data_IF_864742160559
#
_entry.id   IF_864742160559
#
_cell.length_a   1.000
_cell.length_b   1.000
_cell.length_c   1.000
_cell.angle_alpha   90.00
_cell.angle_beta   90.00
_cell.angle_gamma   90.00
#
_symmetry.space_group_name_H-M   'P 1'
#
loop_
_entity.id
_entity.type
_entity.pdbx_description
1 polymer ?
#
# COMPACT_ATOMS: atom_id res chain seq x y z
N UNK A 1 18.32 -1.76 3.97
CA UNK A 1 17.18 -2.79 3.97
C UNK A 1 15.96 -2.51 3.94
N UNK A 2 15.39 -1.30 4.27
CA UNK A 2 14.05 -0.34 3.34
C UNK A 2 14.06 -0.76 1.83
N UNK A 3 14.59 -0.76 1.06
CA UNK A 3 14.57 -1.03 -0.41
C UNK A 3 14.39 -2.55 -0.23
N UNK A 4 15.13 -3.38 0.16
CA UNK A 4 14.33 -4.97 0.21
C UNK A 4 12.60 -5.05 0.59
N UNK A 5 12.49 -4.45 1.81
CA UNK A 5 11.20 -4.56 2.19
C UNK A 5 10.33 -3.79 1.54
N UNK A 6 10.54 -2.71 0.73
CA UNK A 6 9.84 -2.44 0.08
C UNK A 6 9.74 -3.12 -1.54
N UNK A 7 10.87 -3.64 -1.94
CA UNK A 7 10.49 -4.41 -3.34
C UNK A 7 9.84 -5.97 -2.87
N UNK A 8 10.14 -6.44 -1.86
CA UNK A 8 9.40 -7.35 -1.04
C UNK A 8 8.12 -7.23 -1.19
N UNK A 9 7.33 -6.42 -0.74
CA UNK A 9 6.29 -5.80 -0.54
C UNK A 9 5.32 -5.59 -1.98
N UNK A 10 6.10 -5.29 -2.83
CA UNK A 10 5.56 -4.55 -4.45
C UNK A 10 5.37 -6.28 -4.90
N UNK A 11 6.17 -6.76 -5.06
CA UNK A 11 6.34 -8.19 -5.53
C UNK A 11 5.58 -9.25 -5.15
N UNK A 12 5.15 -9.08 -3.95
CA UNK A 12 4.22 -9.76 -3.04
C UNK A 12 2.57 -9.80 -3.85
N UNK A 13 2.11 -8.27 -3.35
CA UNK A 13 1.12 -7.67 -3.91
C UNK A 13 0.88 -8.02 -5.03
N UNK A 14 2.21 -8.43 -6.23
CA UNK A 14 2.11 -8.13 -7.46
C UNK A 14 1.57 -9.67 -7.74
N UNK A 15 1.87 -10.54 -6.95
CA UNK A 15 0.69 -11.90 -7.07
C UNK A 15 -0.65 -11.88 -7.01
N UNK A 16 -1.11 -10.58 -6.69
CA UNK A 16 -2.37 -10.94 -7.02
C UNK A 16 -3.38 -9.70 -7.88
N UNK A 17 -2.26 -8.44 -7.74
CA UNK A 17 -2.74 -6.98 -7.83
C UNK A 17 -2.03 -6.31 -8.08
N UNK A 18 -2.25 -4.86 -9.06
CA UNK A 18 -1.04 -4.30 -9.75
C UNK A 18 -0.59 -3.22 -8.50
N UNK A 19 0.95 -3.53 -8.16
CA UNK A 19 1.12 -2.87 -7.62
C UNK A 19 2.66 -2.28 -7.93
N UNK A 20 2.99 -0.99 -7.74
CA UNK A 20 4.33 -0.08 -8.20
C UNK A 20 5.16 0.75 -7.12
N UNK A 21 5.89 1.47 -6.68
CA UNK A 21 6.36 2.02 -6.59
C UNK A 21 5.73 3.56 -6.84
N UNK A 22 5.73 4.38 -5.64
CA UNK A 22 5.21 5.71 -5.85
C UNK A 22 6.46 6.56 -6.03
N UNK A 23 5.95 7.86 -7.29
CA UNK A 23 7.09 8.22 -7.44
C UNK A 23 6.29 10.10 -7.80
N UNK A 24 4.89 10.32 -6.77
CA UNK A 24 4.41 11.32 -6.70
C UNK A 24 3.32 11.58 -7.83
N UNK A 25 2.77 10.54 -7.99
CA UNK A 25 2.08 10.85 -9.46
C UNK A 25 0.37 11.15 -8.31
N UNK A 26 0.16 11.78 -7.12
CA UNK A 26 -0.81 12.29 -6.44
C UNK A 26 -0.24 13.29 -5.71
N UNK A 27 1.08 14.22 -6.06
CA UNK A 27 1.42 15.45 -6.00
C UNK A 27 0.86 16.56 -6.65
N UNK A 28 0.51 16.41 -7.95
CA UNK A 28 -1.06 17.09 -8.56
C UNK A 28 -1.83 16.50 -9.21
N UNK A 29 -2.60 17.34 -9.78
CA UNK A 29 -4.20 16.53 -9.94
C UNK A 29 -3.78 15.96 -11.61
N UNK A 30 -3.06 16.58 -12.08
CA UNK A 30 -2.43 16.18 -13.35
C UNK A 30 -1.94 15.18 -13.88
N UNK A 31 -1.18 15.26 -12.94
CA UNK A 31 -0.57 13.71 -13.35
C UNK A 31 -1.32 12.30 -12.50
N UNK A 32 -2.90 12.59 -12.10
CA UNK A 32 -3.59 11.40 -11.93
C UNK A 32 -3.76 10.82 -13.47
N UNK A 33 -3.70 11.45 -14.65
CA UNK A 33 -3.73 11.11 -15.67
C UNK A 33 -2.63 9.34 -15.85
N UNK A 34 -2.02 9.72 -15.22
CA UNK A 34 -0.82 8.46 -15.95
C UNK A 34 -1.48 6.74 -15.36
N UNK A 35 -1.95 6.90 -13.80
CA UNK A 35 -2.50 6.49 -13.58
C UNK A 35 -3.84 5.03 -14.09
N UNK A 36 -4.37 5.78 -15.09
CA UNK A 36 -5.68 5.13 -15.49
C UNK A 36 -5.95 3.96 -16.29
N UNK A 37 -4.64 3.29 -16.73
CA UNK A 37 -4.78 2.36 -17.58
C UNK A 37 -4.54 1.10 -16.46
N UNK A 38 -4.18 1.20 -15.01
CA UNK A 38 -3.33 0.21 -14.33
C UNK A 38 -4.70 0.03 -13.29
N UNK A 39 -5.47 0.59 -13.36
CA UNK A 39 -6.66 0.54 -12.28
C UNK A 39 -7.49 -0.63 -12.35
N UNK A 40 -7.62 -1.19 -11.09
CA UNK A 40 -7.69 -0.53 -9.46
C UNK A 40 -5.84 -0.71 -9.20
N UNK A 41 -5.18 0.02 -8.65
CA UNK A 41 -3.58 -0.43 -8.39
C UNK A 41 -3.29 0.40 -7.17
N UNK A 42 -2.43 -0.50 -6.38
CA UNK A 42 -1.77 -0.13 -5.25
C UNK A 42 -0.23 0.87 -5.66
N UNK A 43 0.40 2.18 -4.81
CA UNK A 43 1.47 2.62 -4.82
C UNK A 43 1.85 2.34 -3.56
N UNK A 44 3.11 2.02 -3.60
CA UNK A 44 3.79 2.17 -2.34
C UNK A 44 4.55 2.95 -1.92
N UNK A 45 4.67 3.76 -1.36
CA UNK A 45 5.68 5.02 -0.84
C UNK A 45 6.11 4.75 0.93
N UNK A 46 7.64 5.29 0.84
CA UNK A 46 8.56 4.94 2.11
C UNK A 46 7.93 6.85 2.73
N UNK A 47 7.36 7.02 3.74
CA UNK A 47 7.18 8.24 5.03
C UNK A 47 8.41 8.26 5.57
N UNK A 48 8.58 7.50 6.74
CA UNK A 48 9.67 7.76 6.87
C UNK A 48 10.56 6.32 8.20
N UNK A 49 11.80 6.59 8.51
CA UNK A 49 12.37 5.25 9.73
C UNK A 49 12.89 6.36 10.65
N UNK A 50 12.60 5.53 12.17
CA UNK A 50 13.16 6.07 13.34
C UNK A 50 14.01 4.77 13.59
N UNK A 51 15.10 5.31 13.74
CA UNK A 51 16.38 4.51 14.79
C UNK A 51 15.39 3.43 16.19
N UNK A 52 15.65 2.51 16.22
CA UNK A 52 15.01 1.68 17.27
C UNK A 52 16.38 1.42 18.06
N UNK A 53 17.71 0.74 17.57
CA UNK A 53 18.75 0.51 18.30
C UNK A 53 19.61 0.96 17.12
N UNK A 54 21.23 -0.02 17.13
CA UNK A 54 21.71 0.13 16.29
C UNK A 54 21.66 -0.42 14.74
N UNK A 55 20.75 -1.52 15.07
CA UNK A 55 20.41 -2.79 14.10
C UNK A 55 19.23 -2.75 13.56
N UNK A 56 18.24 -1.98 14.25
CA UNK A 56 16.72 -1.60 13.71
C UNK A 56 16.30 -0.66 13.61
N UNK A 57 15.27 -0.63 12.41
CA UNK A 57 15.12 0.69 12.51
C UNK A 57 13.34 0.52 12.21
N UNK A 58 12.19 1.32 13.08
CA UNK A 58 10.87 1.41 12.67
C UNK A 58 10.73 2.44 11.77
N UNK A 59 10.19 1.46 10.62
CA UNK A 59 10.01 2.13 9.01
C UNK A 59 8.21 2.25 9.01
N UNK A 60 7.68 3.41 8.60
CA UNK A 60 6.29 3.54 8.10
C UNK A 60 6.26 3.68 6.46
N UNK A 61 5.24 2.78 6.32
CA UNK A 61 4.98 3.07 4.91
C UNK A 61 3.86 3.37 4.22
N UNK A 62 3.41 4.07 3.46
CA UNK A 62 2.29 4.21 2.85
C UNK A 62 2.10 3.61 1.39
N UNK A 63 0.33 3.13 1.85
CA UNK A 63 0.06 2.19 0.71
C UNK A 63 -1.19 2.98 -0.18
N UNK A 64 -0.76 3.39 -1.17
CA UNK A 64 -2.37 4.30 -1.94
C UNK A 64 -2.83 3.22 -2.82
N UNK A 65 -4.08 3.48 -2.15
CA UNK A 65 -4.82 2.26 -3.35
C UNK A 65 -6.08 3.40 -4.06
N UNK A 66 -6.00 3.12 -5.48
CA UNK A 66 -6.05 4.35 -6.52
C UNK A 66 -7.41 3.03 -7.27
N UNK A 67 -8.77 3.47 -7.34
CA UNK A 67 -9.63 3.09 -8.41
C UNK A 67 -10.67 3.91 -8.58
N UNK A 68 -10.94 3.79 -10.19
CA UNK A 68 -11.70 4.84 -10.64
C UNK A 68 -13.31 4.36 -11.46
N UNK A 69 -13.85 5.12 -11.42
CA UNK A 69 -14.89 4.61 -11.80
C UNK A 69 -15.84 5.94 -12.98
N UNK A 70 -15.86 5.44 -14.05
CA UNK A 70 -16.43 5.94 -15.26
C UNK A 70 -17.62 6.40 -15.45
N UNK A 71 -18.61 5.26 -15.08
CA UNK A 71 -19.84 5.68 -14.87
C UNK A 71 -20.34 6.95 -14.37
N UNK A 72 -21.60 7.69 -15.21
CA UNK A 72 -22.45 8.58 -14.39
C UNK A 72 -23.58 8.03 -13.49
N UNK A 73 -23.71 6.90 -14.06
CA UNK A 73 -25.15 5.55 -13.53
C UNK A 73 -24.75 5.46 -11.93
N UNK A 74 -26.01 6.17 -10.69
CA UNK A 74 -25.38 6.34 -9.12
C UNK A 74 -25.13 4.94 -8.78
N UNK A 75 -26.11 3.60 -9.35
CA UNK A 75 -26.31 1.96 -8.61
C UNK A 75 -24.98 1.73 -9.08
N UNK A 76 -24.56 2.00 -10.60
CA UNK A 76 -23.34 1.42 -10.89
C UNK A 76 -22.29 2.04 -10.24
N UNK A 77 -21.93 3.45 -9.73
CA UNK A 77 -21.42 3.76 -9.10
C UNK A 77 -20.97 3.50 -7.44
N UNK A 78 -22.75 2.68 -6.92
CA UNK A 78 -22.26 2.51 -5.71
C UNK A 78 -21.77 0.30 -5.86
N UNK A 79 -21.72 -0.17 -6.35
CA UNK A 79 -21.40 -1.18 -6.93
C UNK A 79 -19.84 -1.20 -6.58
N UNK A 80 -19.57 -0.14 -7.42
CA UNK A 80 -18.35 0.40 -7.89
C UNK A 80 -17.12 0.56 -6.39
N UNK A 81 -18.29 1.79 -5.32
CA UNK A 81 -17.58 1.80 -4.69
C UNK A 81 -17.31 0.38 -3.48
N UNK A 82 -18.10 -0.28 -3.34
CA UNK A 82 -18.18 -1.87 -2.82
C UNK A 82 -17.60 -2.50 -3.23
N UNK A 83 -16.76 -2.77 -4.30
CA UNK A 83 -15.80 -3.32 -4.96
C UNK A 83 -14.15 -2.74 -4.54
N UNK A 84 -14.00 -1.38 -4.17
CA UNK A 84 -13.31 -0.53 -3.56
C UNK A 84 -13.02 -1.35 -2.39
N UNK A 85 -13.88 -1.30 -1.84
CA UNK A 85 -13.97 -1.81 0.04
C UNK A 85 -13.63 -3.08 -0.22
N UNK A 86 -13.92 -4.04 -1.16
CA UNK A 86 -13.29 -5.39 -1.28
C UNK A 86 -12.13 -5.94 -1.24
N UNK A 87 -11.44 -4.70 -2.23
CA UNK A 87 -10.06 -4.30 -2.68
C UNK A 87 -9.16 -4.06 -1.80
N UNK A 88 -10.12 -3.01 -0.95
CA UNK A 88 -8.73 -2.48 0.30
C UNK A 88 -8.61 -3.71 1.34
N UNK A 89 -10.08 -4.67 1.22
CA UNK A 89 -9.86 -5.82 2.32
C UNK A 89 -9.04 -7.40 1.80
N UNK A 90 -9.14 -7.08 0.60
CA UNK A 90 -7.74 -8.00 -0.64
C UNK A 90 -6.17 -7.59 -0.11
N UNK A 91 -6.15 -6.56 -0.27
CA UNK A 91 -4.42 -6.15 0.24
C UNK A 91 -4.14 -6.24 1.71
N UNK A 92 -5.15 -5.80 2.53
CA UNK A 92 -5.38 -5.73 3.72
C UNK A 92 -4.65 -7.36 4.04
N UNK A 93 -5.55 -8.81 4.15
CA UNK A 93 -5.33 -9.65 4.23
C UNK A 93 -4.68 -10.10 3.27
N UNK A 94 -3.68 -9.88 2.09
CA UNK A 94 -2.78 -10.07 1.49
C UNK A 94 -1.19 -9.57 2.54
N UNK A 95 -1.37 -9.00 2.64
CA UNK A 95 0.51 -8.13 3.59
C UNK A 95 0.31 -8.43 5.27
N UNK A 96 -0.88 -8.74 5.98
CA UNK A 96 -1.00 -8.62 7.45
C UNK A 96 -0.45 -9.79 7.68
N UNK A 97 0.82 -9.57 8.65
CA UNK A 97 1.37 -10.73 9.48
C UNK A 97 2.60 -11.00 8.32
N UNK A 98 3.15 -10.94 7.48
CA UNK A 98 4.00 -10.90 6.00
C UNK A 98 5.39 -10.04 6.99
N UNK A 99 6.08 -10.78 6.77
CA UNK A 99 7.66 -10.27 7.10
C UNK A 99 8.76 -10.05 5.17
N UNK A 100 9.25 -9.06 5.24
CA UNK A 100 10.06 -8.74 4.19
C UNK A 100 10.73 -8.36 4.52
N UNK A 101 12.76 -8.97 3.48
CA UNK A 101 13.50 -8.14 4.00
C UNK A 101 14.50 -8.04 5.34
N UNK A 102 14.04 -9.05 6.39
CA UNK A 102 14.50 -9.13 7.50
C UNK A 102 13.60 -8.17 8.52
N UNK A 103 12.54 -8.27 7.93
CA UNK A 103 11.40 -6.97 8.92
C UNK A 103 10.83 -7.95 10.08
N UNK A 104 10.19 -7.14 11.39
CA UNK A 104 8.54 -7.81 11.88
C UNK A 104 7.82 -8.28 10.94
N UNK A 105 6.48 -8.86 11.66
CA UNK A 105 5.71 -9.01 10.67
C UNK A 105 4.65 -7.31 10.24
N UNK A 106 4.19 -7.17 9.37
CA UNK A 106 3.70 -5.78 8.93
C UNK A 106 2.18 -5.64 9.50
N UNK A 107 2.41 -3.99 10.14
CA UNK A 107 0.93 -3.37 11.18
C UNK A 107 0.29 -2.80 10.29
N UNK A 108 -1.15 -3.10 10.16
CA UNK A 108 -1.37 -2.00 9.75
C UNK A 108 -2.17 -0.76 10.58
N UNK A 109 -1.83 0.17 10.38
CA UNK A 109 -2.27 1.23 11.69
C UNK A 109 -3.30 2.01 11.27
N UNK A 110 -3.68 2.36 10.27
CA UNK A 110 -4.66 3.38 9.80
C UNK A 110 -4.94 2.97 8.32
N UNK A 111 -6.62 2.84 7.46
CA UNK A 111 -6.66 3.34 5.86
C UNK A 111 -7.87 4.37 6.21
N UNK A 112 -7.27 5.48 5.56
CA UNK A 112 -7.98 6.55 5.20
C UNK A 112 -8.72 7.17 3.59
N UNK A 113 -9.60 7.49 3.86
CA UNK A 113 -9.66 8.13 2.04
C UNK A 113 -9.00 9.39 1.96
N UNK A 114 -8.26 9.69 1.14
CA UNK A 114 -7.83 11.01 1.00
C UNK A 114 -8.15 11.35 -0.40
N UNK A 115 -8.46 11.27 -1.19
CA UNK A 115 -8.87 12.04 -2.59
C UNK A 115 -10.27 11.23 -3.09
N UNK A 116 -11.12 12.19 -3.35
CA UNK A 116 -12.33 11.88 -4.06
C UNK A 116 -12.75 12.94 -5.01
N UNK A 117 -12.73 12.90 -5.78
CA UNK A 117 -12.50 13.62 -7.24
C UNK A 117 -13.19 13.45 -8.73
N UNK A 118 -13.60 13.92 -9.47
CA UNK A 118 -13.71 13.73 -10.65
C UNK A 118 -12.52 14.06 -11.44
N UNK A 119 -12.34 12.97 -12.29
CA UNK A 119 -11.10 13.92 -13.18
C UNK A 119 -11.31 12.79 -14.59
N UNK A 120 -11.24 13.80 -15.42
CA UNK A 120 -11.52 13.71 -16.89
C UNK A 120 -12.36 12.37 -17.39
N UNK A 121 -13.54 12.80 -16.65
CA UNK A 121 -14.76 11.89 -16.77
C UNK A 121 -14.91 10.67 -16.01
N UNK A 122 -14.25 10.70 -15.26
CA UNK A 122 -14.01 9.32 -14.33
C UNK A 122 -14.30 9.79 -12.53
N UNK A 123 -14.67 9.17 -12.37
CA UNK A 123 -14.52 9.75 -10.34
C UNK A 123 -13.56 8.58 -9.94
N UNK A 124 -12.55 9.39 -9.65
CA UNK A 124 -11.12 8.60 -9.13
C UNK A 124 -11.30 8.60 -7.12
N UNK A 125 -11.00 7.85 -6.58
CA UNK A 125 -10.97 7.49 -5.09
C UNK A 125 -9.85 7.19 -5.22
N UNK A 126 -8.81 7.95 -3.85
CA UNK A 126 -7.47 7.22 -3.68
C UNK A 126 -7.69 7.31 -2.21
N UNK A 127 -7.45 5.95 -1.49
CA UNK A 127 -7.41 5.72 0.07
C UNK A 127 -5.60 5.84 -0.05
N UNK A 128 -5.25 6.07 1.67
CA UNK A 128 -4.19 5.80 1.94
C UNK A 128 -3.96 4.94 3.35
N UNK A 129 -3.31 3.59 3.10
CA UNK A 129 -3.10 2.82 4.41
C UNK A 129 -1.74 2.71 4.42
N UNK A 130 -1.74 3.27 5.94
CA UNK A 130 -0.30 3.48 6.48
C UNK A 130 0.20 1.80 7.19
N UNK A 131 1.06 1.54 7.29
CA UNK A 131 1.73 0.38 7.60
C UNK A 131 3.01 0.27 8.21
N UNK A 132 3.80 0.17 9.44
CA UNK A 132 5.16 -0.31 9.70
C UNK A 132 5.51 -1.39 10.00
N UNK A 133 6.14 -1.48 9.88
CA UNK A 133 7.56 -2.76 10.50
C UNK A 133 8.78 -2.25 11.43
N UNK A 134 9.57 -3.16 11.88
CA UNK A 134 10.77 -2.95 12.76
C UNK A 134 11.72 -3.65 11.17
N UNK A 135 12.89 -3.21 11.08
CA UNK A 135 13.33 -3.69 9.83
C UNK A 135 15.06 -4.59 10.49
N UNK A 136 15.31 -4.86 10.23
CA UNK A 136 16.74 -5.10 10.94
C UNK A 136 17.39 -5.23 10.09
N UNK A 137 19.25 -4.96 9.95
CA UNK A 137 20.26 -5.28 9.16
C UNK A 137 20.83 -6.71 8.93
N UNK A 138 20.65 -7.36 9.81
CA UNK A 138 20.94 -8.98 10.20
C UNK A 138 19.02 -9.57 10.57
N UNK A 139 19.25 -11.00 10.31
CA UNK A 139 18.14 -11.77 10.38
C UNK A 139 18.46 -12.01 11.66
N UNK A 140 16.66 -11.39 12.84
CA UNK A 140 16.68 -11.92 14.09
C UNK A 140 17.16 -12.89 14.42
N UNK A 141 17.21 -13.09 15.58
CA UNK A 141 17.92 -14.68 15.89
C UNK A 141 17.05 -15.12 16.64
N UNK A 142 16.32 -16.51 15.96
CA UNK A 142 14.82 -16.96 16.46
C UNK A 142 15.79 -17.77 17.54
N UNK A 143 15.26 -17.22 18.87
CA UNK A 143 15.34 -17.57 19.99
C UNK A 143 14.65 -19.22 20.12
N UNK A 144 15.82 -20.00 20.16
CA UNK A 144 15.76 -21.23 19.90
C UNK A 144 14.81 -21.56 21.59
N UNK A 145 13.37 -22.17 20.93
CA UNK A 145 12.64 -22.95 21.96
C UNK A 145 13.18 -24.27 22.24
N UNK A 146 14.24 -24.50 23.19
CA UNK A 146 15.02 -25.11 23.97
C UNK A 146 13.44 -26.06 24.30
N UNK A 147 13.33 -27.25 24.14
CA UNK A 147 12.58 -28.30 24.16
C UNK A 147 12.99 -28.40 26.04
#
# INVERSE_FOLDING_TARGET
MLSAFQTGLIEHINLTHTCKEYFGELSDKSRLKMVKNDLPMVLVDFVSSDAEDAYAEAATFNLYILHATYSKNEELRSKTNLSLLDFIHSIKRLIVQQSFGYSSPIEIKKTKKMIDAAVDGAYLSVYTMSITATIYDTQPLQEGITE
#
